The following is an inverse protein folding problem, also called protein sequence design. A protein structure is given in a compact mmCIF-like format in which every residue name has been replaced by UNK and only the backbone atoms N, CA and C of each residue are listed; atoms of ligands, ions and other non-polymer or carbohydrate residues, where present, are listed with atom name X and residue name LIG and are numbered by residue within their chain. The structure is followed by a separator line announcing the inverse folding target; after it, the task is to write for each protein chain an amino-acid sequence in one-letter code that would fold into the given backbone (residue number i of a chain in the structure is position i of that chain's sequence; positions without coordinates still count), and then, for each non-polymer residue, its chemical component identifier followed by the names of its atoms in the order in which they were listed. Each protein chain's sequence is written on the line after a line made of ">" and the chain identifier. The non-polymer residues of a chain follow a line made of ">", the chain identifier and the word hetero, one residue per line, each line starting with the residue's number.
data_IF_431588290762
#
_entry.id   IF_431588290762
#
_cell.length_a   1.000
_cell.length_b   1.000
_cell.length_c   1.000
_cell.angle_alpha   90.00
_cell.angle_beta   90.00
_cell.angle_gamma   90.00
#
_symmetry.space_group_name_H-M   'P 1'
#
loop_
_entity.id
_entity.type
_entity.pdbx_description
1 polymer ?
#
# COMPACT_ATOMS: atom_id res chain seq x y z
N UNK A 1 17.27 -9.59 5.66
CA UNK A 1 16.42 -8.44 4.98
C UNK A 1 16.64 -7.11 6.36
N UNK A 2 17.15 -6.03 6.22
CA UNK A 2 17.06 -4.93 6.75
C UNK A 2 16.02 -4.25 6.60
N UNK A 3 15.10 -3.72 7.51
CA UNK A 3 14.24 -2.40 7.19
C UNK A 3 15.14 -1.15 7.03
N UNK A 4 14.64 -0.36 6.45
CA UNK A 4 15.35 1.10 5.83
C UNK A 4 14.21 2.08 7.01
N UNK A 5 15.28 2.44 7.65
CA UNK A 5 14.20 2.98 8.47
C UNK A 5 14.90 4.79 8.76
N UNK A 6 14.20 5.59 7.97
CA UNK A 6 14.75 6.87 7.74
C UNK A 6 15.54 7.69 9.39
N UNK A 7 16.20 8.07 8.93
CA UNK A 7 16.84 9.12 10.03
C UNK A 7 15.84 10.11 10.56
N UNK A 8 16.05 10.95 11.74
CA UNK A 8 15.22 12.13 12.10
C UNK A 8 15.35 13.25 11.15
N UNK A 9 16.52 13.31 10.85
CA UNK A 9 16.65 14.48 9.25
C UNK A 9 15.99 14.24 7.84
N UNK A 10 16.72 13.10 8.05
CA UNK A 10 15.47 12.48 6.98
C UNK A 10 14.01 12.88 6.95
N UNK A 11 13.10 12.13 7.63
CA UNK A 11 11.82 12.42 8.22
C UNK A 11 11.87 13.64 8.23
N UNK A 12 12.23 14.69 9.11
CA UNK A 12 12.01 16.24 9.12
C UNK A 12 12.18 16.87 7.76
N UNK A 13 13.07 16.59 6.70
CA UNK A 13 12.95 17.35 5.38
C UNK A 13 12.23 16.57 4.47
N UNK A 14 11.63 15.20 5.32
CA UNK A 14 10.70 14.47 3.99
C UNK A 14 11.41 13.80 2.99
N UNK A 15 12.95 13.67 3.01
CA UNK A 15 13.93 13.20 1.81
C UNK A 15 14.59 12.19 2.10
N UNK A 16 15.04 10.96 1.59
CA UNK A 16 16.18 10.34 2.00
C UNK A 16 17.19 10.86 1.26
N UNK A 17 18.62 10.64 2.30
CA UNK A 17 19.97 10.81 1.69
C UNK A 17 20.01 10.33 0.27
N UNK A 18 21.02 10.27 -0.48
CA UNK A 18 21.56 9.44 -1.75
C UNK A 18 21.91 7.96 -1.11
N UNK A 19 22.46 7.96 -0.38
CA UNK A 19 22.77 6.29 0.63
C UNK A 19 21.60 5.60 0.97
N UNK A 20 20.70 6.31 1.97
CA UNK A 20 19.50 6.23 2.87
C UNK A 20 18.83 5.35 0.79
N UNK A 21 18.50 6.18 -0.01
CA UNK A 21 17.93 6.03 -1.11
C UNK A 21 18.27 4.88 -2.23
N UNK A 22 19.68 4.64 -2.11
CA UNK A 22 20.50 3.76 -2.71
C UNK A 22 20.23 2.22 -2.22
N UNK A 23 20.42 2.56 -1.02
CA UNK A 23 20.31 0.96 -0.33
C UNK A 23 18.81 0.65 -0.27
N UNK A 24 17.82 1.55 -0.22
CA UNK A 24 16.12 1.12 -0.41
C UNK A 24 16.33 0.55 -1.81
N UNK A 25 16.72 1.06 -3.00
CA UNK A 25 16.32 0.74 -4.70
C UNK A 25 17.16 -0.34 -4.52
N UNK A 26 18.23 -1.06 -3.88
CA UNK A 26 19.05 -2.49 -4.42
C UNK A 26 18.57 -2.88 -3.49
N UNK A 27 18.04 -3.03 -2.44
CA UNK A 27 17.34 -4.39 -1.69
C UNK A 27 15.62 -4.35 -2.46
N UNK A 28 14.96 -3.70 -3.01
CA UNK A 28 13.94 -3.30 -3.54
C UNK A 28 14.39 -4.12 -5.14
N UNK A 29 15.21 -3.99 -5.87
CA UNK A 29 15.72 -4.78 -6.79
C UNK A 29 16.03 -6.51 -7.01
N UNK A 30 16.68 -6.84 -5.42
CA UNK A 30 17.53 -7.50 -5.17
C UNK A 30 16.06 -9.07 -4.50
N UNK A 31 14.87 -7.91 -3.63
CA UNK A 31 14.19 -9.37 -3.03
C UNK A 31 12.87 -9.66 -3.65
N UNK A 32 12.74 -8.24 -4.39
CA UNK A 32 11.11 -7.77 -5.17
C UNK A 32 10.20 -7.33 -3.68
N UNK A 33 10.83 -6.86 -2.99
CA UNK A 33 10.25 -6.09 -1.88
C UNK A 33 10.90 -5.28 -0.62
N UNK A 34 9.99 -4.00 -1.13
CA UNK A 34 10.66 -3.69 0.43
C UNK A 34 10.20 -3.00 1.75
N UNK A 35 10.76 -2.84 2.95
CA UNK A 35 9.85 -2.17 4.40
C UNK A 35 10.67 -1.03 4.44
N UNK A 36 9.90 0.16 4.55
CA UNK A 36 9.96 1.83 4.62
C UNK A 36 9.52 1.93 6.31
N UNK A 37 10.15 1.77 7.56
CA UNK A 37 9.87 1.99 8.76
C UNK A 37 9.54 3.12 9.13
N UNK A 38 8.95 3.46 9.55
CA UNK A 38 8.25 4.74 10.22
C UNK A 38 8.49 5.91 9.47
N UNK A 39 7.83 5.90 8.70
CA UNK A 39 7.24 7.22 6.95
C UNK A 39 6.39 8.04 7.61
N UNK A 40 5.34 7.25 8.50
CA UNK A 40 3.98 8.12 8.70
C UNK A 40 3.74 8.17 10.01
N UNK A 41 3.13 8.92 10.60
CA UNK A 41 2.96 8.89 11.94
C UNK A 41 2.21 8.09 12.39
N UNK A 42 2.44 7.35 13.62
CA UNK A 42 1.33 6.80 13.97
C UNK A 42 -0.14 6.68 14.60
N UNK A 43 -0.40 8.11 14.80
CA UNK A 43 -1.77 8.99 14.79
C UNK A 43 -2.92 8.61 13.92
N UNK A 44 -2.06 9.16 12.31
CA UNK A 44 -3.18 8.78 11.29
C UNK A 44 -3.12 7.39 11.13
N UNK A 45 -1.92 6.25 11.42
CA UNK A 45 -2.90 5.21 11.27
C UNK A 45 -3.58 4.75 12.12
N UNK A 46 -3.44 5.02 13.33
CA UNK A 46 -4.48 5.26 14.35
C UNK A 46 -5.90 5.34 13.90
N UNK A 47 -5.84 6.70 13.24
CA UNK A 47 -7.25 6.99 12.97
C UNK A 47 -7.98 6.06 11.71
N UNK A 48 -7.12 6.30 10.86
CA UNK A 48 -7.36 5.06 9.79
C UNK A 48 -7.87 3.77 10.14
N UNK A 49 -7.28 3.37 11.00
CA UNK A 49 -7.34 1.60 11.37
C UNK A 49 -9.37 1.95 12.04
N UNK A 50 -9.30 2.74 13.06
CA UNK A 50 -10.51 2.87 13.52
C UNK A 50 -12.06 2.72 12.91
N UNK A 51 -11.51 3.69 11.45
CA UNK A 51 -12.55 3.96 10.98
C UNK A 51 -12.96 2.45 10.12
N UNK A 52 -11.39 1.95 9.74
CA UNK A 52 -11.75 0.62 8.79
C UNK A 52 -12.29 -0.45 9.60
N UNK A 53 -12.07 -0.14 10.48
CA UNK A 53 -12.36 -1.54 11.59
C UNK A 53 -14.00 -1.02 11.69
N UNK A 54 -14.75 0.25 12.35
CA UNK A 54 -16.28 0.05 11.85
C UNK A 54 -16.79 0.06 10.73
N UNK A 55 -16.27 0.22 9.58
CA UNK A 55 -16.92 -0.09 8.40
C UNK A 55 -16.55 -1.34 7.75
N UNK A 56 -15.59 -1.90 8.08
CA UNK A 56 -15.50 -3.27 7.91
C UNK A 56 -16.31 -4.36 8.65
N UNK A 57 -17.03 -4.16 9.90
CA UNK A 57 -18.27 -4.58 10.76
C UNK A 57 -19.18 -4.53 9.67
N UNK A 58 -19.67 -3.41 9.28
CA UNK A 58 -21.31 -3.09 8.68
C UNK A 58 -20.46 -3.55 6.71
N UNK A 59 -19.40 -3.46 6.34
CA UNK A 59 -19.14 -4.31 4.64
C UNK A 59 -19.84 -5.77 5.21
N UNK A 60 -19.35 -6.59 6.46
CA UNK A 60 -19.47 -7.58 6.71
C UNK A 60 -20.71 -8.11 6.54
N UNK A 61 -21.82 -7.49 7.63
CA UNK A 61 -23.28 -7.51 7.92
C UNK A 61 -23.54 -7.17 6.08
N UNK A 62 -23.44 -6.52 5.32
CA UNK A 62 -24.03 -6.28 4.04
C UNK A 62 -23.68 -7.12 2.59
N UNK A 63 -22.55 -7.67 3.08
CA UNK A 63 -22.04 -8.26 2.18
C UNK A 63 -22.68 -9.33 1.13
N UNK A 64 -22.72 -9.47 0.23
CA UNK A 64 -23.37 -10.73 -0.75
C UNK A 64 -22.85 -11.73 0.39
N UNK A 65 -23.69 -13.08 -0.14
CA UNK A 65 -23.34 -14.52 0.63
C UNK A 65 -21.89 -14.83 0.08
N UNK A 66 -21.68 -14.87 -1.14
CA UNK A 66 -20.48 -14.94 -2.24
C UNK A 66 -19.40 -14.56 -1.69
N UNK A 67 -19.37 -13.90 -0.94
CA UNK A 67 -18.46 -13.39 -0.01
C UNK A 67 -18.18 -13.44 0.94
N UNK A 68 -18.92 -13.37 1.85
CA UNK A 68 -18.92 -14.30 3.20
C UNK A 68 -18.51 -15.26 3.70
N UNK A 69 -19.00 -16.54 2.20
CA UNK A 69 -18.55 -17.81 2.69
C UNK A 69 -17.27 -18.01 2.09
N UNK A 70 -16.47 -16.98 1.37
CA UNK A 70 -15.41 -17.29 0.99
C UNK A 70 -14.18 -17.67 2.11
N UNK A 71 -14.14 -19.14 1.67
CA UNK A 71 -13.28 -20.66 3.02
C UNK A 71 -12.26 -19.85 3.63
N UNK A 72 -11.29 -18.19 3.09
CA UNK A 72 -10.24 -17.86 3.85
C UNK A 72 -11.39 -16.23 4.88
N UNK A 73 -12.24 -16.30 4.23
CA UNK A 73 -13.02 -14.89 5.01
C UNK A 73 -12.64 -13.55 4.47
N UNK A 74 -11.35 -13.32 3.92
CA UNK A 74 -10.62 -12.37 3.68
C UNK A 74 -11.48 -11.42 2.78
N UNK A 75 -12.07 -10.45 3.21
CA UNK A 75 -12.60 -9.36 1.90
C UNK A 75 -11.96 -7.90 1.26
N UNK A 76 -12.27 -7.52 0.37
CA UNK A 76 -11.58 -5.89 -0.02
C UNK A 76 -12.62 -4.69 0.70
N UNK A 77 -11.92 -3.90 1.01
CA UNK A 77 -12.20 -2.81 1.27
C UNK A 77 -11.58 -1.08 1.06
N UNK A 78 -11.90 -0.14 0.68
CA UNK A 78 -11.88 1.05 0.14
C UNK A 78 -11.30 1.72 1.45
N UNK A 79 -9.92 2.53 1.02
CA UNK A 79 -9.51 3.25 1.73
C UNK A 79 -10.61 4.17 2.43
N UNK A 80 -10.62 5.04 3.41
CA UNK A 80 -11.17 6.21 3.75
C UNK A 80 -11.07 7.43 3.50
N UNK A 81 -11.01 7.40 1.86
CA UNK A 81 -10.70 8.52 1.24
C UNK A 81 -11.24 10.11 1.70
N UNK A 82 -13.12 9.57 2.30
CA UNK A 82 -13.82 10.66 2.14
C UNK A 82 -13.46 11.45 3.78
N UNK A 83 -11.98 11.52 4.47
CA UNK A 83 -12.15 11.94 5.74
C UNK A 83 -10.66 12.35 5.44
N UNK A 84 -10.71 13.90 5.39
CA UNK A 84 -9.19 14.62 4.90
C UNK A 84 -8.58 14.67 6.12
N UNK A 85 -9.31 14.99 7.16
CA UNK A 85 -8.50 14.59 8.88
C UNK A 85 -7.65 13.86 8.83
N UNK A 86 -7.38 12.48 8.36
CA UNK A 86 -6.65 11.51 8.49
C UNK A 86 -5.65 11.75 7.21
N UNK A 87 -5.11 12.46 7.01
CA UNK A 87 -4.50 13.11 6.13
C UNK A 87 -4.09 12.10 5.07
N UNK A 88 -5.27 11.52 4.61
CA UNK A 88 -5.33 10.38 3.66
C UNK A 88 -4.77 10.72 2.06
N UNK A 89 -4.66 12.13 1.68
CA UNK A 89 -4.00 12.19 0.46
C UNK A 89 -2.40 11.67 0.90
N UNK A 90 -2.28 12.48 2.17
CA UNK A 90 -0.40 12.48 2.10
C UNK A 90 -0.12 10.38 2.43
N UNK A 91 -0.92 9.88 2.74
CA UNK A 91 -0.56 8.62 2.40
C UNK A 91 -0.70 8.00 1.18
N UNK A 92 -0.83 8.68 0.15
CA UNK A 92 -1.34 8.30 -1.40
C UNK A 92 -0.06 9.35 -1.95
N UNK A 93 0.18 9.91 -1.28
CA UNK A 93 1.31 11.01 -1.18
C UNK A 93 3.08 10.76 -0.80
N UNK A 94 2.81 9.94 0.22
CA UNK A 94 4.06 9.30 0.56
C UNK A 94 5.50 10.09 -0.07
N UNK A 95 5.87 10.85 0.77
CA UNK A 95 7.38 11.87 -0.15
C UNK A 95 8.57 10.24 -0.14
N UNK A 96 8.56 9.74 1.02
CA UNK A 96 9.68 8.74 1.26
C UNK A 96 9.14 7.36 -0.02
N UNK A 97 8.07 6.67 -0.06
CA UNK A 97 7.39 6.42 -0.72
C UNK A 97 7.78 6.26 -2.31
N UNK A 98 7.60 7.59 -3.04
CA UNK A 98 7.42 8.66 -4.29
C UNK A 98 8.59 8.09 -4.84
N UNK A 99 9.70 9.11 -3.48
CA UNK A 99 11.34 9.11 -3.66
C UNK A 99 11.61 7.79 -4.34
N UNK A 100 11.39 6.30 -3.87
CA UNK A 100 11.88 5.12 -4.14
C UNK A 100 11.21 4.82 -5.30
N UNK A 101 10.20 4.98 -5.55
CA UNK A 101 9.10 4.73 -7.16
C UNK A 101 9.71 5.01 -8.27
N UNK A 102 9.77 6.59 -7.98
CA UNK A 102 10.53 7.67 -8.97
C UNK A 102 11.97 7.28 -9.23
N UNK A 103 12.89 6.73 -8.37
CA UNK A 103 13.79 6.31 -8.69
C UNK A 103 14.05 4.88 -9.66
N UNK A 104 13.09 4.05 -8.71
CA UNK A 104 12.98 2.80 -9.55
C UNK A 104 12.36 2.52 -10.69
N UNK A 105 11.40 3.76 -11.08
CA UNK A 105 10.01 3.13 -11.94
C UNK A 105 10.57 4.51 -12.99
N UNK A 106 11.32 5.19 -13.03
CA UNK A 106 11.35 6.46 -13.58
C UNK A 106 10.38 7.88 -13.00
N UNK A 107 10.51 8.73 -13.70
CA UNK A 107 10.12 10.41 -13.62
C UNK A 107 8.61 10.11 -12.90
N UNK A 108 7.96 9.38 -13.70
CA UNK A 108 6.67 9.71 -13.74
C UNK A 108 5.31 8.51 -13.63
N UNK A 109 5.69 7.62 -12.07
CA UNK A 109 4.98 6.47 -11.82
C UNK A 109 3.19 6.75 -11.52
N UNK A 110 2.60 6.28 -12.09
CA UNK A 110 1.04 6.83 -12.13
C UNK A 110 0.47 5.41 -11.12
N UNK A 111 -0.36 6.13 -9.54
CA UNK A 111 -1.19 5.47 -8.59
C UNK A 111 -2.61 5.15 -9.26
N UNK A 112 -2.59 4.07 -9.88
CA UNK A 112 -3.66 3.65 -10.47
C UNK A 112 -4.78 3.25 -10.29
N UNK A 113 -4.72 2.47 -7.93
CA UNK A 113 -5.06 1.25 -7.37
C UNK A 113 -5.47 1.70 -6.18
N UNK A 114 -6.18 1.59 -5.45
CA UNK A 114 -6.39 1.93 -4.35
C UNK A 114 -7.61 1.01 -3.20
N UNK A 115 -6.79 0.28 -2.80
CA UNK A 115 -7.63 -0.95 -1.52
C UNK A 115 -7.02 -1.26 -0.71
N UNK A 116 -7.99 -2.19 0.58
CA UNK A 116 -7.37 -2.37 1.36
C UNK A 116 -7.61 -4.03 1.27
N UNK A 117 -7.00 -4.71 2.25
CA UNK A 117 -7.27 -6.46 2.32
C UNK A 117 -7.40 -6.33 3.51
N UNK A 118 -9.04 -6.78 4.07
CA UNK A 118 -9.07 -7.33 5.83
C UNK A 118 -9.05 -8.99 5.73
N UNK A 119 -7.84 -9.05 7.10
CA UNK A 119 -7.72 -10.84 7.20
C UNK A 119 -8.55 -10.44 8.10
N UNK A 120 -9.66 -11.27 8.16
CA UNK A 120 -10.54 -12.30 9.46
C UNK A 120 -10.29 -13.28 10.04
N UNK A 121 -10.98 -13.18 11.14
CA UNK A 121 -11.02 -14.55 11.66
C UNK A 121 -12.04 -15.34 11.83
N UNK A 122 -12.56 -15.08 11.01
CA UNK A 122 -13.24 -16.24 10.51
C UNK A 122 -13.06 -17.29 9.41
N UNK A 123 -12.27 -17.00 8.73
CA UNK A 123 -11.54 -17.73 8.13
C UNK A 123 -11.60 -19.25 8.22
N UNK A 124 -11.22 -20.15 7.97
CA UNK A 124 -10.84 -22.11 8.15
C UNK A 124 -9.56 -21.76 7.30
N UNK A 125 -8.99 -21.41 6.50
CA UNK A 125 -8.43 -21.77 4.80
C UNK A 125 -7.34 -20.62 4.98
N UNK A 126 -5.75 -21.16 4.78
CA UNK A 126 -5.31 -19.64 4.42
C UNK A 126 -5.19 -19.65 2.82
N UNK A 127 -5.21 -18.11 2.18
CA UNK A 127 -4.94 -17.68 1.38
C UNK A 127 -3.89 -18.70 0.19
N UNK A 128 -4.27 -18.74 -0.81
CA UNK A 128 -3.09 -19.78 -1.74
C UNK A 128 -2.22 -18.59 -2.55
N UNK A 129 -1.00 -19.32 -2.91
CA UNK A 129 0.76 -18.49 -3.47
C UNK A 129 -0.17 -17.60 -4.78
N UNK A 130 -0.33 -16.78 -4.73
CA UNK A 130 -0.78 -16.13 -6.22
C UNK A 130 0.57 -14.74 -6.08
N UNK A 131 0.67 -14.17 -7.24
CA UNK A 131 0.79 -13.16 -7.87
C UNK A 131 -0.52 -11.91 -7.62
N UNK A 132 0.09 -10.66 -6.91
CA UNK A 132 -0.83 -9.60 -7.09
C UNK A 132 -1.30 -9.26 -8.91
N UNK A 133 -0.49 -8.83 -9.88
CA UNK A 133 -0.73 -8.78 -11.09
C UNK A 133 -0.34 -10.43 -11.86
N UNK A 134 -0.47 -10.21 -12.80
CA UNK A 134 -0.03 -11.32 -14.03
C UNK A 134 0.59 -10.36 -14.72
N UNK A 135 1.73 -10.64 -15.29
CA UNK A 135 2.15 -10.92 -16.38
C UNK A 135 1.63 -10.45 -17.97
N UNK A 136 0.37 -11.02 -18.21
CA UNK A 136 -0.26 -10.84 -18.76
C UNK A 136 -1.53 -9.61 -19.11
N UNK A 137 -1.47 -8.93 -17.67
CA UNK A 137 -1.80 -7.50 -17.61
C UNK A 137 -1.41 -6.20 -17.58
N UNK A 138 -0.13 -6.13 -18.68
CA UNK A 138 0.59 -5.30 -18.94
C UNK A 138 0.37 -4.34 -19.89
N UNK A 139 -0.77 -3.26 -19.56
CA UNK A 139 -1.26 -2.26 -20.69
C UNK A 139 -0.41 -1.39 -20.93
N UNK A 140 0.08 -1.78 -21.99
CA UNK A 140 1.12 -1.17 -22.34
C UNK A 140 0.43 -0.60 -23.57
N UNK A 141 -0.31 0.70 -23.40
CA UNK A 141 -1.01 1.77 -24.42
C UNK A 141 0.91 1.78 -25.28
N UNK A 142 0.68 1.64 -26.26
CA UNK A 142 1.76 1.64 -26.88
C UNK A 142 1.17 2.83 -27.82
N UNK A 143 2.00 4.18 -27.65
CA UNK A 143 2.23 5.69 -28.28
C UNK A 143 2.38 5.65 -29.07
N UNK A 144 1.55 4.98 -30.46
CA UNK A 144 0.61 4.84 -31.45
C UNK A 144 -0.44 5.53 -32.28
N UNK A 145 -1.09 6.37 -31.58
CA UNK A 145 -2.91 6.60 -31.57
C UNK A 145 -2.19 8.13 -30.75
N UNK A 146 -1.41 9.15 -31.17
CA UNK A 146 -1.78 10.55 -31.33
C UNK A 146 -0.71 11.62 -32.43
#
# INVERSE_FOLDING_TARGET
>A
MSPITPTAEELSAGKLSPESLYAAINSFHRDGFLVLERVEDPKVISGIKEVLLTEGEEIQKASHEAERLKPTGNFLQGPPSHLPELQSHRLHKNPFVLQVLNAYLGARPQFVYTCGNNATKRGTERQKVHTGESETSAWFSSEEDR
#
